data_IF_082292816066
#
_entry.id   IF_082292816066
#
_cell.length_a   1.000
_cell.length_b   1.000
_cell.length_c   1.000
_cell.angle_alpha   90.00
_cell.angle_beta   90.00
_cell.angle_gamma   90.00
#
_symmetry.space_group_name_H-M   'P 1'
#
loop_
_entity.id
_entity.type
_entity.pdbx_description
1 polymer ?
#
# COMPACT_ATOMS: atom_id res chain seq x y z
N UNK A 1 -5.51 -10.06 28.64
CA UNK A 1 -5.05 -10.89 27.67
C UNK A 1 -5.80 -11.25 26.35
N UNK A 2 -7.21 -10.58 26.18
CA UNK A 2 -7.33 -10.65 25.14
C UNK A 2 -7.30 -9.40 24.13
N UNK A 3 -6.64 -8.47 24.81
CA UNK A 3 -6.16 -7.25 24.37
C UNK A 3 -4.75 -6.58 24.06
N UNK A 4 -4.15 -7.36 24.52
CA UNK A 4 -2.77 -7.94 24.06
C UNK A 4 -2.36 -8.81 23.03
N UNK A 5 -3.12 -9.42 23.01
CA UNK A 5 -3.32 -11.02 21.44
C UNK A 5 -3.55 -9.90 20.42
N UNK A 6 -4.66 -9.20 20.43
CA UNK A 6 -4.94 -8.29 19.09
C UNK A 6 -4.13 -7.00 19.19
N UNK A 7 -2.99 -6.77 19.78
CA UNK A 7 -1.97 -5.65 19.86
C UNK A 7 -0.74 -6.36 19.43
N UNK A 8 -0.55 -7.58 19.83
CA UNK A 8 0.18 -8.50 19.11
C UNK A 8 0.66 -8.48 18.08
N UNK A 9 -0.99 -9.01 17.25
CA UNK A 9 -1.05 -9.06 16.12
C UNK A 9 -1.09 -8.06 15.35
N UNK A 10 -1.28 -6.82 15.18
CA UNK A 10 -0.91 -5.54 15.01
C UNK A 10 0.51 -5.28 14.80
N UNK A 11 1.20 -5.32 15.38
CA UNK A 11 2.74 -4.97 15.69
C UNK A 11 3.36 -5.94 15.17
N UNK A 12 2.77 -7.15 14.72
CA UNK A 12 3.62 -8.00 13.81
C UNK A 12 3.24 -7.53 12.52
N UNK A 13 2.01 -7.01 12.33
CA UNK A 13 1.42 -6.58 10.96
C UNK A 13 2.21 -5.72 10.18
N UNK A 14 2.02 -4.56 11.44
CA UNK A 14 3.03 -3.13 11.29
C UNK A 14 4.53 -3.54 10.86
N UNK A 15 5.47 -4.25 11.54
CA UNK A 15 6.53 -4.83 11.30
C UNK A 15 6.82 -5.58 9.74
N UNK A 16 5.97 -6.55 9.50
CA UNK A 16 5.79 -7.36 8.36
C UNK A 16 5.64 -6.06 7.09
N UNK A 17 4.74 -4.96 7.52
CA UNK A 17 4.50 -3.67 5.87
C UNK A 17 5.78 -3.18 6.25
N UNK A 18 6.47 -2.68 7.40
CA UNK A 18 6.88 -2.06 7.38
C UNK A 18 9.14 -2.61 6.33
N UNK A 19 9.31 -4.12 7.14
CA UNK A 19 10.05 -5.29 6.66
C UNK A 19 10.16 -5.39 5.09
N UNK A 20 8.84 -5.79 4.64
CA UNK A 20 8.30 -5.93 2.89
C UNK A 20 8.99 -4.89 2.32
N UNK A 21 9.53 -3.40 2.33
CA UNK A 21 10.25 -2.54 1.88
C UNK A 21 11.38 -2.93 1.37
N UNK A 22 11.80 -4.18 2.31
CA UNK A 22 13.49 -4.47 1.93
C UNK A 22 13.61 -5.26 0.70
N UNK A 23 12.76 -6.50 0.53
CA UNK A 23 13.37 -7.71 -0.04
C UNK A 23 12.63 -8.98 -1.41
N UNK A 24 11.48 -8.41 -1.46
CA UNK A 24 10.58 -8.94 -2.12
C UNK A 24 10.46 -8.78 -3.77
N UNK A 25 11.04 -9.25 -4.69
CA UNK A 25 11.01 -9.43 -5.95
C UNK A 25 10.69 -10.59 -6.60
N UNK A 26 9.54 -11.29 -6.61
CA UNK A 26 8.76 -12.17 -7.40
C UNK A 26 7.39 -12.46 -6.76
N UNK A 27 6.65 -13.20 -7.63
CA UNK A 27 5.57 -13.94 -7.50
C UNK A 27 5.39 -14.72 -5.60
N UNK A 28 6.20 -14.50 -5.05
CA UNK A 28 6.38 -14.75 -4.03
C UNK A 28 5.51 -13.20 -2.82
N UNK A 29 6.37 -12.39 -3.41
CA UNK A 29 5.78 -10.81 -2.53
C UNK A 29 4.51 -10.88 -3.45
N UNK A 30 3.82 -10.92 -4.12
CA UNK A 30 2.28 -10.84 -4.54
C UNK A 30 1.60 -11.40 -4.12
N UNK A 31 1.99 -12.74 -3.52
CA UNK A 31 1.33 -14.08 -2.76
C UNK A 31 1.44 -13.31 -1.18
N UNK A 32 1.97 -12.64 -0.74
CA UNK A 32 2.38 -12.27 0.58
C UNK A 32 2.29 -11.15 0.85
N UNK A 33 1.90 -10.03 0.20
CA UNK A 33 1.06 -8.76 0.27
C UNK A 33 -0.34 -8.85 0.18
N UNK A 34 -0.82 -10.02 -0.43
CA UNK A 34 -2.35 -10.37 -0.36
C UNK A 34 -2.69 -11.10 0.72
N UNK A 35 -1.78 -11.75 1.27
CA UNK A 35 -2.12 -12.38 2.37
C UNK A 35 -1.92 -11.39 3.50
N UNK A 36 -1.40 -10.19 3.20
CA UNK A 36 -1.24 -9.43 4.47
C UNK A 36 -2.44 -8.46 4.16
N UNK A 37 -3.06 -8.04 3.39
CA UNK A 37 -4.16 -7.38 2.97
C UNK A 37 -5.64 -8.19 3.62
N UNK A 38 -5.18 -9.14 3.35
CA UNK A 38 -6.47 -10.34 4.07
C UNK A 38 -6.60 -10.39 5.43
N UNK A 39 -5.10 -10.12 6.21
CA UNK A 39 -5.26 -10.45 7.30
C UNK A 39 -5.58 -8.94 8.00
N UNK A 40 -5.17 -7.71 7.65
CA UNK A 40 -5.60 -6.47 8.23
C UNK A 40 -7.29 -6.50 7.86
N UNK A 41 -7.91 -7.41 6.92
CA UNK A 41 -9.24 -7.19 6.79
C UNK A 41 -10.10 -8.22 7.87
N UNK A 42 -9.52 -9.26 8.30
CA UNK A 42 -10.13 -10.50 9.12
C UNK A 42 -9.87 -9.66 10.35
N UNK A 43 -8.89 -8.85 10.70
CA UNK A 43 -8.65 -8.09 11.99
C UNK A 43 -9.80 -6.84 12.39
N UNK A 44 -9.49 -5.99 11.18
CA UNK A 44 -10.51 -5.11 11.09
C UNK A 44 -12.17 -5.47 11.54
N UNK A 45 -12.12 -6.73 10.49
CA UNK A 45 -13.46 -7.40 10.85
C UNK A 45 -14.04 -7.83 12.02
N UNK A 46 -13.10 -8.36 13.01
CA UNK A 46 -12.99 -8.90 14.02
C UNK A 46 -13.28 -7.77 15.35
N UNK A 47 -12.42 -6.81 15.33
CA UNK A 47 -12.61 -5.52 15.55
C UNK A 47 -14.43 -4.94 15.79
N UNK A 48 -14.69 -5.02 14.46
CA UNK A 48 -16.30 -4.20 14.17
C UNK A 48 -17.19 -5.55 15.01
N UNK A 49 -16.69 -6.86 14.84
CA UNK A 49 -17.71 -8.07 15.79
C UNK A 49 -17.82 -7.98 17.13
N UNK A 50 -16.71 -7.61 17.78
CA UNK A 50 -16.39 -7.05 19.20
C UNK A 50 -17.08 -5.89 19.60
N UNK A 51 -17.19 -4.77 19.01
CA UNK A 51 -17.68 -3.77 19.04
C UNK A 51 -18.87 -3.85 19.01
N UNK A 52 -19.42 -4.48 17.81
CA UNK A 52 -21.15 -4.50 18.00
C UNK A 52 -21.79 -5.32 19.10
N UNK A 53 -20.75 -6.42 19.30
CA UNK A 53 -21.42 -7.21 20.71
C UNK A 53 -21.15 -6.30 22.10
N UNK A 54 -19.86 -5.47 22.43
CA UNK A 54 -19.71 -4.65 23.80
C UNK A 54 -20.40 -3.40 23.92
N UNK A 55 -20.94 -2.92 22.96
CA UNK A 55 -21.85 -1.91 22.80
C UNK A 55 -23.41 -2.10 23.24
N UNK A 56 -23.98 -2.90 23.46
CA UNK A 56 -25.34 -3.24 23.96
C UNK A 56 -24.88 -4.10 25.47
N UNK A 57 -23.54 -4.51 25.47
CA UNK A 57 -23.60 -4.93 26.88
C UNK A 57 -23.61 -3.49 27.94
N UNK A 58 -22.67 -2.52 27.18
CA UNK A 58 -22.83 -1.04 27.82
C UNK A 58 -24.30 -0.40 28.53
N UNK A 59 -25.15 -0.39 27.25
CA UNK A 59 -26.27 -0.33 27.61
C UNK A 59 -27.16 -1.09 28.91
N UNK A 60 -26.63 -2.17 28.92
CA UNK A 60 -27.96 -3.13 29.84
C UNK A 60 -27.05 -3.36 31.12
N UNK A 61 -25.65 -2.82 31.51
CA UNK A 61 -24.88 -2.57 32.14
C UNK A 61 -25.22 -1.06 32.97
N UNK A 62 -25.55 -0.13 32.00
CA UNK A 62 -25.69 0.89 32.72
C UNK A 62 -27.18 1.23 32.80
N UNK A 63 -28.07 0.87 32.48
CA UNK A 63 -29.57 0.67 32.85
C UNK A 63 -29.39 -0.21 34.43
N UNK A 64 -29.00 -1.13 34.81
CA UNK A 64 -28.89 -1.61 36.10
C UNK A 64 -28.07 -0.74 37.03
N UNK A 65 -27.05 0.05 36.66
CA UNK A 65 -26.82 0.92 37.58
C UNK A 65 -27.43 1.98 38.10
N UNK A 66 -28.83 2.71 36.94
CA UNK A 66 -29.14 3.67 36.85
C UNK A 66 -30.53 2.92 37.59
N UNK A 67 -31.46 2.07 37.37
CA UNK A 67 -32.34 1.58 37.75
C UNK A 67 -32.26 1.52 39.23
N UNK A 68 -32.97 2.28 40.22
CA UNK A 68 -32.99 1.21 41.67
C UNK A 68 -33.46 0.20 41.82
N UNK A 69 -32.84 -0.88 41.57
CA UNK A 69 -33.81 -2.68 41.49
C UNK A 69 -33.66 -2.90 43.10
N UNK A 70 -34.87 -3.03 43.68
CA UNK A 70 -35.13 -3.04 45.02
C UNK A 70 -34.63 -4.40 45.23
N UNK A 71 -33.58 -5.30 44.60
CA UNK A 71 -33.58 -6.25 45.12
C UNK A 71 -31.12 -6.08 44.93
N UNK A 72 -31.08 -5.01 44.70
CA UNK A 72 -29.15 -4.85 44.47
C UNK A 72 -28.98 -4.10 45.59
N UNK A 73 -28.01 -4.16 46.70
CA UNK A 73 -27.35 -3.45 47.60
C UNK A 73 -26.62 -2.17 46.84
N UNK A 74 -26.46 -1.40 47.46
CA UNK A 74 -25.13 -0.70 47.20
C UNK A 74 -24.13 -0.90 47.11
N UNK A 75 -23.88 -1.56 47.80
CA UNK A 75 -22.00 -2.33 47.58
C UNK A 75 -21.98 -3.41 45.80
N UNK A 76 -23.31 -3.88 45.59
CA UNK A 76 -23.37 -4.76 44.35
C UNK A 76 -23.49 -3.67 43.23
N UNK A 77 -23.84 -2.76 43.61
CA UNK A 77 -23.61 -1.23 42.19
C UNK A 77 -22.42 -1.03 42.17
N UNK A 78 -21.95 -1.01 43.51
CA UNK A 78 -20.09 -0.18 42.95
C UNK A 78 -19.64 -1.08 41.82
N UNK A 79 -19.41 -2.43 42.11
CA UNK A 79 -19.04 -3.43 40.86
C UNK A 79 -19.72 -3.32 39.63
N UNK A 80 -21.15 -3.14 39.36
CA UNK A 80 -21.60 -2.58 38.24
C UNK A 80 -21.04 -1.34 37.60
N UNK A 81 -20.67 -0.68 38.55
CA UNK A 81 -19.91 0.86 37.80
C UNK A 81 -18.47 0.36 37.44
N UNK A 82 -17.65 -0.50 38.08
CA UNK A 82 -16.38 -0.56 37.65
C UNK A 82 -16.50 -1.82 36.54
N UNK A 83 -17.30 -2.53 35.97
CA UNK A 83 -17.46 -3.20 34.83
C UNK A 83 -17.96 -2.53 33.77
N UNK A 84 -18.70 -1.28 33.87
CA UNK A 84 -18.93 -0.32 33.32
C UNK A 84 -18.13 0.49 32.66
N UNK A 85 -17.10 0.94 33.23
CA UNK A 85 -15.86 1.31 32.93
C UNK A 85 -15.16 0.85 32.36
N UNK A 86 -14.90 -0.29 32.73
CA UNK A 86 -13.98 -1.55 32.25
C UNK A 86 -14.58 -1.75 30.73
N UNK A 87 -16.13 -1.84 30.35
CA UNK A 87 -16.62 -1.95 29.17
C UNK A 87 -16.17 -0.73 28.57
N UNK A 88 -16.18 0.18 28.85
CA UNK A 88 -15.91 1.44 27.99
C UNK A 88 -14.26 1.63 27.92
N UNK A 89 -13.47 1.48 28.66
CA UNK A 89 -12.50 1.27 28.32
C UNK A 89 -11.79 0.63 26.80
N UNK A 90 -12.70 -0.74 27.45
CA UNK A 90 -12.12 -1.81 26.01
C UNK A 90 -12.41 -0.77 24.88
N UNK A 91 -14.01 -0.08 24.71
CA UNK A 91 -14.33 -0.16 23.20
C UNK A 91 -13.42 1.37 23.10
N UNK A 92 -12.81 2.14 23.78
CA UNK A 92 -11.70 2.86 23.22
C UNK A 92 -10.66 2.50 23.10
N UNK A 93 -9.87 1.35 23.78
CA UNK A 93 -9.18 0.47 23.00
C UNK A 93 -9.85 0.22 21.58
N UNK A 94 -10.46 -0.72 21.40
CA UNK A 94 -11.73 -0.92 20.09
C UNK A 94 -11.15 -0.14 19.25
N UNK A 95 -11.56 1.05 19.44
CA UNK A 95 -11.75 2.27 18.36
C UNK A 95 -10.57 2.47 17.77
N UNK A 96 -9.31 2.54 18.98
CA UNK A 96 -7.81 3.36 18.54
C UNK A 96 -7.16 1.97 18.04
N UNK A 97 -7.40 0.87 18.07
CA UNK A 97 -6.78 -0.56 17.23
C UNK A 97 -7.40 -0.55 15.57
N UNK A 98 -8.30 -0.20 15.34
CA UNK A 98 -9.65 0.39 14.15
C UNK A 98 -9.12 1.08 13.48
N UNK A 99 -8.78 2.27 14.27
CA UNK A 99 -7.98 3.46 13.28
C UNK A 99 -6.10 2.95 13.08
N UNK A 100 -5.60 2.11 13.75
CA UNK A 100 -4.52 1.92 13.14
C UNK A 100 -4.49 0.81 12.02
N UNK A 101 -5.46 -0.37 11.98
CA UNK A 101 -5.46 -1.18 10.86
C UNK A 101 -6.12 -0.22 9.77
N UNK A 102 -6.99 0.77 9.79
CA UNK A 102 -7.10 1.95 8.75
C UNK A 102 -6.23 2.59 8.54
N UNK A 103 -5.32 3.12 9.13
CA UNK A 103 -3.82 3.37 8.69
C UNK A 103 -2.63 2.82 7.88
N UNK A 104 -2.92 1.19 8.44
CA UNK A 104 -2.05 -0.14 7.76
C UNK A 104 -2.77 -0.01 6.16
N UNK A 105 -3.86 -0.60 6.16
CA UNK A 105 -4.43 -0.43 4.74
C UNK A 105 -4.48 0.66 4.28
N UNK A 106 -4.19 1.94 4.62
CA UNK A 106 -4.12 3.41 3.49
C UNK A 106 -2.51 3.62 3.23
N UNK A 107 -1.83 3.00 4.16
CA UNK A 107 -0.30 2.43 3.79
C UNK A 107 -0.10 1.75 3.11
N UNK A 108 -0.67 0.31 2.94
CA UNK A 108 -0.58 -0.32 2.05
C UNK A 108 -0.75 0.12 0.59
N UNK A 109 -2.13 0.85 0.60
CA UNK A 109 -2.46 1.46 -0.91
C UNK A 109 -1.64 2.19 -1.25
N UNK A 110 -1.26 3.11 -0.44
CA UNK A 110 0.02 4.04 -0.82
C UNK A 110 1.22 3.72 -1.52
N UNK A 111 1.53 2.62 -0.80
CA UNK A 111 2.72 1.66 -1.41
C UNK A 111 2.52 1.16 -2.63
N UNK A 112 1.63 0.56 -2.94
CA UNK A 112 0.91 -0.33 -4.31
C UNK A 112 1.03 0.93 -5.24
N UNK A 113 0.12 2.05 -5.05
CA UNK A 113 0.00 2.84 -5.87
C UNK A 113 1.75 3.28 -6.31
N UNK A 114 2.52 3.85 -5.69
CA UNK A 114 4.01 3.88 -5.62
C UNK A 114 4.70 3.29 -6.56
N UNK A 115 4.44 1.90 -6.43
CA UNK A 115 4.92 1.21 -7.28
C UNK A 115 4.24 0.99 -8.50
N UNK A 116 3.32 0.97 -8.53
CA UNK A 116 2.68 0.69 -10.31
C UNK A 116 2.86 2.37 -10.57
N UNK A 117 3.73 3.44 -10.33
CA UNK A 117 3.65 4.73 -10.50
C UNK A 117 5.21 4.63 -11.26
N UNK A 118 6.35 4.11 -10.39
CA UNK A 118 7.37 3.30 -10.72
C UNK A 118 7.33 2.56 -11.98
N UNK A 119 6.56 1.56 -11.86
CA UNK A 119 6.28 0.76 -13.06
C UNK A 119 6.55 1.51 -14.57
N UNK A 120 5.33 2.34 -14.22
CA UNK A 120 4.66 3.45 -15.58
C UNK A 120 5.86 4.04 -16.16
N UNK A 121 6.60 4.67 -15.31
CA UNK A 121 7.53 5.71 -15.59
C UNK A 121 8.93 4.57 -15.89
N UNK A 122 8.95 3.39 -15.70
CA UNK A 122 9.70 2.45 -16.18
C UNK A 122 9.43 1.89 -18.08
N UNK A 123 8.12 1.89 -17.84
CA UNK A 123 7.52 1.73 -19.44
C UNK A 123 7.51 3.04 -19.99
N UNK A 124 6.81 3.99 -19.72
CA UNK A 124 7.29 5.25 -20.45
C UNK A 124 9.07 5.40 -20.68
N UNK A 125 9.89 5.27 -20.01
CA UNK A 125 11.24 5.81 -20.16
C UNK A 125 12.04 4.76 -21.37
N UNK A 126 11.12 3.47 -21.48
CA UNK A 126 12.09 2.37 -22.56
C UNK A 126 10.86 2.71 -23.98
N UNK A 127 9.84 3.49 -23.84
CA UNK A 127 8.84 3.75 -24.71
C UNK A 127 9.33 5.37 -25.42
N UNK A 128 9.70 5.70 -24.38
CA UNK A 128 10.53 7.57 -25.34
C UNK A 128 12.04 6.66 -26.07
N UNK A 129 12.86 5.92 -25.70
CA UNK A 129 13.76 5.09 -26.12
C UNK A 129 13.81 5.04 -27.93
N UNK A 130 12.41 4.30 -27.57
CA UNK A 130 12.21 3.68 -28.69
C UNK A 130 11.14 4.55 -29.69
N UNK A 131 10.58 5.50 -29.27
CA UNK A 131 10.10 6.68 -30.15
C UNK A 131 11.10 7.39 -30.40
N UNK A 132 11.99 7.79 -29.98
CA UNK A 132 13.47 8.49 -30.89
C UNK A 132 14.06 7.67 -31.70
N UNK A 133 14.28 6.35 -31.20
CA UNK A 133 14.98 6.01 -32.32
C UNK A 133 14.00 5.51 -33.81
N UNK A 134 12.53 5.49 -33.84
CA UNK A 134 11.87 4.83 -34.39
C UNK A 134 11.23 6.28 -35.53
N UNK A 135 11.64 7.49 -35.03
CA UNK A 135 11.43 9.05 -35.43
C UNK A 135 12.59 9.18 -36.56
N UNK A 136 13.81 8.77 -35.95
CA UNK A 136 14.93 8.96 -37.04
C UNK A 136 14.56 8.37 -37.69
N UNK A 137 14.51 7.01 -37.85
CA UNK A 137 14.51 6.23 -38.95
C UNK A 137 13.31 6.15 -39.39
N UNK A 138 12.21 6.98 -39.17
CA UNK A 138 11.18 7.21 -39.99
C UNK A 138 11.47 8.14 -40.90
N UNK A 139 11.77 9.37 -40.53
CA UNK A 139 12.40 10.51 -41.05
C UNK A 139 13.38 10.28 -42.14
N UNK A 140 14.63 9.50 -41.97
CA UNK A 140 15.50 8.89 -42.85
C UNK A 140 15.50 7.29 -43.88
N UNK A 141 14.45 6.95 -43.36
CA UNK A 141 13.39 6.33 -44.53
C UNK A 141 12.93 6.48 -45.04
N UNK A 142 12.04 8.01 -45.11
CA UNK A 142 11.49 8.68 -46.25
C UNK A 142 12.19 8.58 -47.62
N UNK A 143 11.80 8.49 -48.81
CA UNK A 143 12.77 8.18 -50.05
C UNK A 143 13.17 9.56 -50.39
N UNK A 144 13.91 10.70 -49.58
CA UNK A 144 13.77 12.18 -50.35
C UNK A 144 14.70 11.96 -51.65
N UNK A 145 14.26 12.76 -52.05
CA UNK A 145 15.05 12.81 -53.86
C UNK A 145 15.99 13.76 -54.14
N UNK A 146 16.79 14.16 -53.21
CA UNK A 146 17.78 14.95 -52.66
C UNK A 146 18.54 14.43 -51.84
N UNK A 147 18.96 13.20 -51.57
CA UNK A 147 19.38 12.88 -50.58
C UNK A 147 21.02 12.77 -50.58
N UNK A 148 21.97 13.83 -50.04
CA UNK A 148 22.83 13.95 -50.02
C UNK A 148 23.64 12.58 -50.26
N UNK A 149 24.63 12.03 -51.28
CA UNK A 149 25.21 10.99 -51.18
C UNK A 149 26.01 10.32 -50.39
N UNK A 150 24.89 9.35 -49.68
CA UNK A 150 24.84 7.99 -48.73
C UNK A 150 25.24 7.31 -49.58
N UNK A 151 26.02 6.88 -50.64
CA UNK A 151 26.79 5.81 -51.14
C UNK A 151 27.01 4.50 -50.48
N UNK A 152 26.03 3.89 -50.31
CA UNK A 152 26.35 2.53 -49.49
C UNK A 152 27.44 1.91 -48.78
N UNK A 153 27.00 2.20 -47.69
CA UNK A 153 27.45 1.64 -46.43
C UNK A 153 27.62 2.20 -45.10
N UNK A 154 27.94 3.33 -45.56
CA UNK A 154 28.33 4.90 -45.02
C UNK A 154 26.93 5.32 -44.32
N UNK A 155 26.14 5.49 -44.71
CA UNK A 155 24.64 5.84 -43.86
C UNK A 155 24.23 5.29 -43.00
N UNK A 156 23.88 3.55 -42.86
CA UNK A 156 23.28 2.82 -41.83
C UNK A 156 24.51 3.15 -40.88
N UNK A 157 25.76 3.11 -40.90
CA UNK A 157 26.49 3.49 -39.82
C UNK A 157 26.21 4.98 -39.41
N UNK A 158 26.35 6.27 -40.66
CA UNK A 158 26.18 7.42 -39.60
C UNK A 158 24.48 7.46 -39.22
N UNK A 159 23.43 6.85 -39.47
CA UNK A 159 22.23 6.75 -38.76
C UNK A 159 22.19 6.25 -37.54
N UNK A 160 22.89 5.01 -37.60
CA UNK A 160 23.03 4.55 -36.33
C UNK A 160 23.75 5.12 -35.31
N UNK A 161 24.88 5.87 -35.73
CA UNK A 161 25.30 6.45 -34.53
C UNK A 161 24.98 7.71 -34.51
N UNK A 162 24.12 8.24 -35.27
CA UNK A 162 22.89 9.71 -34.54
C UNK A 162 22.12 8.65 -33.36
N UNK A 163 21.48 8.21 -33.73
CA UNK A 163 20.42 7.02 -32.71
C UNK A 163 21.24 6.91 -31.69
N UNK A 164 22.75 6.54 -31.68
CA UNK A 164 22.98 6.06 -30.30
C UNK A 164 24.15 7.33 -29.56
N UNK A 165 24.02 8.13 -30.54
CA UNK A 165 24.38 9.83 -29.42
C UNK A 165 22.86 10.31 -28.68
N UNK A 166 22.22 10.19 -29.50
CA UNK A 166 20.76 10.89 -28.86
C UNK A 166 19.96 9.78 -28.06
N UNK A 167 20.33 8.35 -27.89
CA UNK A 167 19.63 7.56 -27.01
C UNK A 167 20.27 7.74 -26.03
N UNK A 168 21.78 7.42 -25.49
CA UNK A 168 23.06 7.35 -25.11
C UNK A 168 22.92 8.36 -24.18
N UNK A 169 22.56 10.18 -24.14
CA UNK A 169 22.65 11.05 -22.60
C UNK A 169 21.09 10.34 -22.11
N UNK A 170 20.34 10.04 -22.91
CA UNK A 170 18.75 9.98 -22.47
C UNK A 170 18.01 9.37 -20.98
N UNK A 171 19.57 7.51 -22.10
CA UNK A 171 19.46 6.34 -21.30
C UNK A 171 20.35 7.00 -19.87
N UNK A 172 21.41 7.18 -19.86
CA UNK A 172 22.25 7.50 -19.02
C UNK A 172 20.82 8.54 -17.98
N UNK A 173 20.36 9.62 -17.98
CA UNK A 173 19.33 10.41 -17.42
C UNK A 173 18.16 9.59 -16.49
N UNK A 174 18.00 8.45 -17.59
CA UNK A 174 17.02 7.78 -16.55
C UNK A 174 17.63 6.49 -15.97
N UNK A 175 18.59 5.77 -15.67
CA UNK A 175 19.18 5.33 -15.66
C UNK A 175 20.15 5.76 -14.32
N UNK A 176 20.21 7.51 -14.22
CA UNK A 176 20.33 7.81 -12.57
C UNK A 176 19.24 8.05 -12.23
N UNK A 177 17.76 8.18 -12.49
CA UNK A 177 16.95 7.93 -11.99
C UNK A 177 16.07 6.98 -11.12
N UNK A 178 16.92 5.83 -11.60
CA UNK A 178 16.21 3.88 -11.36
C UNK A 178 15.11 3.54 -12.58
N UNK A 179 14.89 4.51 -13.20
CA UNK A 179 13.94 3.76 -14.23
C UNK A 179 14.06 2.90 -15.67
N UNK A 180 15.55 2.90 -15.33
CA UNK A 180 15.81 2.18 -16.36
C UNK A 180 17.13 1.84 -15.73
#
# INVERSE_FOLDING_TARGET
MVTTDVDDELDDCEELLLDDTAQSTGRAAARESRRQSLKLFALGKALIRFRRSALPLRDVVSTIVRQEIPFIDKTVRLHFQDVADHILRINDFVESQRDVVTGLRDAELALTSNRLSLVQQKIAAWGSLFLIATLITGVLGMNFRDQPDLSWGSGFLVTASLILIICTPLYIFFRRREWV
#
